data_IF_841772906345
#
_entry.id   IF_841772906345
#
_cell.length_a   1.000
_cell.length_b   1.000
_cell.length_c   1.000
_cell.angle_alpha   90.00
_cell.angle_beta   90.00
_cell.angle_gamma   90.00
#
_symmetry.space_group_name_H-M   'P 1'
#
loop_
_entity.id
_entity.type
_entity.pdbx_description
1 polymer ?
#
# COMPACT_ATOMS: atom_id res chain seq x y z
N UNK A 1 -40.45 -3.39 -21.36
CA UNK A 1 -41.00 -2.85 -19.39
C UNK A 1 -40.61 -3.76 -18.56
N UNK A 2 -40.19 -4.79 -18.99
CA UNK A 2 -40.04 -5.54 -17.66
C UNK A 2 -38.45 -5.15 -17.25
N UNK A 3 -37.87 -4.82 -17.57
CA UNK A 3 -36.24 -4.88 -17.10
C UNK A 3 -35.78 -3.57 -16.23
N UNK A 4 -37.21 -2.71 -16.09
CA UNK A 4 -36.97 -1.35 -15.15
C UNK A 4 -37.93 -2.11 -13.75
N UNK A 5 -38.29 -2.87 -14.36
CA UNK A 5 -39.00 -3.22 -12.74
C UNK A 5 -38.18 -4.08 -11.88
N UNK A 6 -37.13 -5.34 -12.32
CA UNK A 6 -36.58 -5.88 -12.25
C UNK A 6 -35.38 -5.44 -10.97
N UNK A 7 -34.57 -3.97 -11.33
CA UNK A 7 -33.92 -3.18 -10.50
C UNK A 7 -34.53 -2.34 -9.29
N UNK A 8 -35.82 -2.18 -9.14
CA UNK A 8 -35.88 -1.82 -8.26
C UNK A 8 -36.56 -2.62 -7.11
N UNK A 9 -36.96 -3.69 -7.31
CA UNK A 9 -36.96 -5.15 -6.29
C UNK A 9 -35.45 -5.36 -5.47
N UNK A 10 -34.62 -5.53 -6.58
CA UNK A 10 -33.75 -5.14 -5.56
C UNK A 10 -33.03 -4.61 -4.42
N UNK A 11 -32.85 -3.27 -5.19
CA UNK A 11 -33.20 -1.87 -3.97
C UNK A 11 -34.34 -2.12 -2.56
N UNK A 12 -35.71 -2.51 -3.46
CA UNK A 12 -36.24 -2.92 -1.65
C UNK A 12 -35.37 -3.84 -1.12
N UNK A 13 -35.15 -5.06 -1.56
CA UNK A 13 -34.61 -5.89 -0.46
C UNK A 13 -33.54 -5.54 -0.07
N UNK A 14 -32.85 -4.71 -0.24
CA UNK A 14 -31.48 -4.80 0.28
C UNK A 14 -31.71 -3.54 1.48
N UNK A 15 -33.21 -3.20 1.60
CA UNK A 15 -33.47 -2.16 2.83
C UNK A 15 -34.16 -2.66 3.83
N UNK A 16 -34.38 -4.23 3.54
CA UNK A 16 -36.00 -5.35 4.39
C UNK A 16 -34.44 -5.44 5.55
N UNK A 17 -33.30 -5.27 5.60
CA UNK A 17 -32.07 -5.80 6.30
C UNK A 17 -32.07 -5.01 7.69
N UNK A 18 -32.37 -3.48 7.50
CA UNK A 18 -32.33 -2.48 8.64
C UNK A 18 -33.66 -2.34 9.64
N UNK A 19 -33.46 -3.61 10.46
CA UNK A 19 -34.42 -3.39 11.31
C UNK A 19 -33.97 -2.58 12.63
N UNK A 20 -34.27 -1.33 12.81
CA UNK A 20 -34.15 -1.01 14.35
C UNK A 20 -33.99 -1.54 15.28
N UNK A 21 -32.97 -1.10 16.03
CA UNK A 21 -32.81 -1.89 17.20
C UNK A 21 -34.02 -1.97 18.53
N UNK A 22 -34.93 -1.11 18.34
CA UNK A 22 -36.28 -1.42 18.76
C UNK A 22 -37.08 -2.44 18.42
N UNK A 23 -36.88 -2.78 17.29
CA UNK A 23 -37.79 -3.85 16.85
C UNK A 23 -37.01 -4.91 17.09
N UNK A 24 -35.79 -5.28 17.06
CA UNK A 24 -35.11 -6.78 17.72
C UNK A 24 -35.38 -6.69 19.41
N UNK A 25 -35.25 -5.72 19.64
CA UNK A 25 -35.32 -5.94 21.19
C UNK A 25 -37.25 -6.35 21.25
N UNK A 26 -37.84 -5.59 20.46
CA UNK A 26 -39.68 -6.07 20.65
C UNK A 26 -39.48 -7.59 20.38
N UNK A 27 -39.10 -8.10 19.04
CA UNK A 27 -38.92 -9.31 18.71
C UNK A 27 -38.32 -10.51 19.87
N UNK A 28 -37.20 -9.90 20.10
CA UNK A 28 -36.96 -10.69 21.01
C UNK A 28 -37.31 -10.82 22.70
N UNK A 29 -38.05 -9.86 22.98
CA UNK A 29 -39.01 -10.16 23.79
C UNK A 29 -40.00 -10.79 23.88
N UNK A 30 -40.86 -11.06 22.49
CA UNK A 30 -41.86 -11.46 22.02
C UNK A 30 -41.65 -13.62 22.08
N UNK A 31 -40.44 -13.13 21.96
CA UNK A 31 -39.91 -14.92 22.02
C UNK A 31 -40.29 -15.35 23.39
N UNK A 32 -40.71 -14.68 24.23
CA UNK A 32 -40.34 -14.88 25.99
C UNK A 32 -38.81 -14.61 26.52
N UNK A 33 -37.90 -14.03 25.96
CA UNK A 33 -36.75 -13.82 26.30
C UNK A 33 -36.44 -12.27 27.26
N UNK A 34 -36.23 -12.73 28.07
CA UNK A 34 -35.91 -11.67 29.55
C UNK A 34 -35.14 -10.13 28.67
N UNK A 35 -36.12 -8.88 29.11
CA UNK A 35 -35.32 -7.58 28.80
C UNK A 35 -33.70 -7.42 28.59
N UNK A 36 -33.49 -8.17 30.05
CA UNK A 36 -32.10 -7.76 30.26
C UNK A 36 -31.45 -8.90 29.15
N UNK A 37 -31.56 -9.82 28.85
CA UNK A 37 -30.68 -10.62 27.73
C UNK A 37 -31.07 -10.77 26.39
N UNK A 38 -32.02 -9.86 26.21
CA UNK A 38 -32.44 -9.31 24.62
C UNK A 38 -31.51 -7.57 24.52
N UNK A 39 -31.21 -7.15 25.66
CA UNK A 39 -30.59 -5.48 26.07
C UNK A 39 -29.09 -6.32 25.92
N UNK A 40 -28.65 -7.36 26.77
CA UNK A 40 -26.93 -7.81 26.04
C UNK A 40 -27.07 -8.72 24.91
N UNK A 41 -27.60 -9.23 24.39
CA UNK A 41 -27.64 -9.63 22.90
C UNK A 41 -27.08 -8.17 21.90
N UNK A 42 -27.89 -7.49 22.44
CA UNK A 42 -28.23 -6.42 20.98
C UNK A 42 -26.95 -5.20 21.56
N UNK A 43 -26.31 -5.75 22.28
CA UNK A 43 -25.57 -4.52 22.80
C UNK A 43 -23.85 -5.65 22.30
N UNK A 44 -24.29 -6.75 22.49
CA UNK A 44 -22.75 -8.07 21.95
C UNK A 44 -23.37 -7.48 20.26
N UNK A 45 -24.24 -7.84 19.79
CA UNK A 45 -24.73 -7.43 18.08
C UNK A 45 -23.71 -5.87 17.93
N UNK A 46 -23.72 -4.74 18.18
CA UNK A 46 -23.42 -3.40 18.39
C UNK A 46 -22.06 -3.70 18.45
N UNK A 47 -21.43 -4.38 19.06
CA UNK A 47 -19.92 -4.33 19.82
C UNK A 47 -19.65 -4.93 18.09
N UNK A 48 -20.36 -6.37 18.00
CA UNK A 48 -19.94 -6.87 16.48
C UNK A 48 -19.36 -5.97 15.45
N UNK A 49 -20.26 -5.27 15.23
CA UNK A 49 -20.85 -4.79 14.13
C UNK A 49 -19.42 -3.54 14.27
N UNK A 50 -19.45 -2.49 15.43
CA UNK A 50 -18.40 -1.99 15.46
C UNK A 50 -17.31 -2.28 15.17
N UNK A 51 -16.95 -3.67 15.65
CA UNK A 51 -15.84 -4.08 15.47
C UNK A 51 -15.20 -5.09 13.89
N UNK A 52 -16.47 -5.40 13.49
CA UNK A 52 -16.52 -5.74 11.49
C UNK A 52 -16.24 -4.38 11.23
N UNK A 53 -16.41 -2.84 11.71
CA UNK A 53 -16.57 -2.17 10.44
C UNK A 53 -15.29 -1.20 10.63
N UNK A 54 -14.30 -1.53 11.84
CA UNK A 54 -13.15 -0.90 12.08
C UNK A 54 -12.59 -1.96 11.66
N UNK A 55 -12.78 -3.29 11.75
CA UNK A 55 -12.05 -4.15 10.57
C UNK A 55 -11.79 -4.16 9.08
N UNK A 56 -12.95 -3.41 8.65
CA UNK A 56 -13.10 -3.57 7.28
C UNK A 56 -12.58 -2.19 6.95
N UNK A 57 -12.19 -0.97 7.74
CA UNK A 57 -11.41 0.34 7.70
C UNK A 57 -10.07 -0.13 8.04
N UNK A 58 -9.85 -0.59 9.04
CA UNK A 58 -8.51 -1.00 8.82
C UNK A 58 -7.51 -1.90 7.32
N UNK A 59 -8.06 -2.65 6.71
CA UNK A 59 -8.17 -3.09 5.49
C UNK A 59 -8.29 -2.32 4.32
N UNK A 60 -9.12 -1.38 4.35
CA UNK A 60 -9.36 -1.19 3.35
C UNK A 60 -7.96 0.22 3.55
N UNK A 61 -7.71 1.10 4.36
CA UNK A 61 -6.76 1.51 5.03
C UNK A 61 -5.67 1.38 4.57
N UNK A 62 -5.08 -0.12 4.83
CA UNK A 62 -3.87 -0.97 4.40
C UNK A 62 -3.98 -1.21 2.72
N UNK A 63 -4.75 -1.16 2.15
CA UNK A 63 -4.73 -1.00 1.00
C UNK A 63 -4.48 -0.04 0.04
N UNK A 64 -4.77 1.03 1.13
CA UNK A 64 -4.86 2.61 0.49
C UNK A 64 -3.46 2.45 0.48
N UNK A 65 -2.75 2.63 1.33
CA UNK A 65 -1.21 3.25 2.06
C UNK A 65 -0.48 1.59 0.94
N UNK A 66 -0.59 0.66 0.75
CA UNK A 66 -0.49 -0.37 -0.19
C UNK A 66 -0.06 0.07 -1.14
N UNK A 67 -1.31 0.94 -1.70
CA UNK A 67 -1.19 1.60 -3.32
C UNK A 67 -0.60 2.79 -3.34
N UNK A 68 -0.78 3.52 -2.33
CA UNK A 68 -0.15 4.97 -2.33
C UNK A 68 1.56 5.12 -1.77
N UNK A 69 2.08 4.06 -1.38
CA UNK A 69 3.38 3.90 -1.13
C UNK A 69 4.05 4.10 -3.02
N UNK A 70 4.53 4.97 -3.15
CA UNK A 70 5.19 5.46 -4.18
C UNK A 70 6.08 3.78 -4.74
N UNK A 71 5.87 3.33 -5.84
CA UNK A 71 6.52 2.16 -6.46
C UNK A 71 8.05 2.85 -6.39
N UNK A 72 8.95 3.05 -5.53
CA UNK A 72 10.14 3.62 -5.60
C UNK A 72 10.95 2.90 -6.57
N UNK A 73 11.45 3.40 -7.67
CA UNK A 73 11.92 2.68 -8.98
C UNK A 73 13.14 1.89 -8.76
N UNK A 74 13.29 1.15 -8.13
CA UNK A 74 14.26 0.77 -7.78
C UNK A 74 15.53 0.68 -9.10
N UNK A 75 16.81 0.98 -9.08
CA UNK A 75 17.44 1.13 -10.52
C UNK A 75 18.39 -0.50 -9.75
N UNK A 76 18.62 -1.11 -10.48
CA UNK A 76 19.72 -2.12 -10.09
C UNK A 76 20.50 -2.37 -11.49
N UNK A 77 21.90 -2.36 -11.18
CA UNK A 77 22.89 -2.39 -12.13
C UNK A 77 23.73 -3.39 -11.72
N UNK A 78 24.14 -4.44 -13.16
CA UNK A 78 25.77 -5.35 -12.13
C UNK A 78 26.18 -4.95 -14.04
N UNK A 79 27.63 -4.64 -13.41
CA UNK A 79 28.85 -3.95 -14.26
C UNK A 79 30.19 -4.40 -13.68
N UNK A 80 30.97 -4.98 -14.62
CA UNK A 80 32.11 -6.15 -14.35
C UNK A 80 31.93 -6.30 -13.18
N UNK A 81 30.81 -7.36 -12.54
CA UNK A 81 30.81 -8.10 -11.50
C UNK A 81 30.40 -7.48 -9.71
N UNK A 82 30.17 -5.80 -10.13
CA UNK A 82 29.88 -5.18 -9.03
C UNK A 82 28.42 -5.05 -9.13
N UNK A 83 27.87 -5.15 -7.94
CA UNK A 83 26.38 -4.97 -7.86
C UNK A 83 26.21 -3.25 -7.76
N UNK A 84 25.06 -2.66 -8.07
CA UNK A 84 25.05 -1.63 -8.05
C UNK A 84 23.35 -1.10 -7.45
N UNK A 85 23.06 -1.09 -6.36
CA UNK A 85 20.73 -0.96 -5.85
C UNK A 85 21.23 0.62 -5.91
N UNK A 86 20.29 1.63 -6.38
CA UNK A 86 20.10 2.93 -6.12
C UNK A 86 18.30 3.11 -5.59
N UNK A 87 17.83 3.95 -4.87
CA UNK A 87 16.84 4.30 -4.49
C UNK A 87 16.37 5.71 -4.78
N UNK A 88 16.12 5.91 -5.42
CA UNK A 88 16.19 7.22 -6.21
C UNK A 88 15.22 8.38 -5.24
N UNK A 89 14.11 7.77 -4.76
CA UNK A 89 13.48 8.44 -3.65
C UNK A 89 13.73 9.13 -2.42
N UNK A 90 14.60 7.79 -2.04
CA UNK A 90 14.93 7.44 -0.57
C UNK A 90 16.92 8.59 -0.84
N UNK A 91 16.82 8.60 -1.73
CA UNK A 91 18.75 9.30 -1.98
C UNK A 91 19.87 8.29 -1.39
N UNK A 92 19.34 6.89 -1.58
CA UNK A 92 20.41 5.99 -1.02
C UNK A 92 20.86 5.18 -2.13
N UNK A 93 21.96 4.75 -2.15
CA UNK A 93 22.60 3.98 -3.22
C UNK A 93 23.75 3.07 -2.47
N UNK A 94 23.90 2.01 -2.74
CA UNK A 94 24.65 0.54 -2.35
C UNK A 94 25.47 0.01 -3.34
N UNK A 95 26.77 -0.30 -3.39
CA UNK A 95 27.62 -0.64 -4.27
C UNK A 95 28.34 -1.75 -3.47
N UNK A 96 27.71 -3.05 -4.23
CA UNK A 96 27.86 -4.43 -3.50
C UNK A 96 27.41 -4.69 -1.57
N UNK A 97 25.77 -4.12 -2.26
CA UNK A 97 25.71 -4.00 -0.72
C UNK A 97 26.11 -3.39 0.38
N UNK A 98 26.76 -2.90 0.64
CA UNK A 98 27.58 -1.48 1.10
C UNK A 98 26.66 -0.36 0.98
N UNK A 99 26.69 0.58 1.66
CA UNK A 99 26.39 2.06 1.34
C UNK A 99 27.05 2.68 1.04
N UNK A 100 26.60 3.51 -0.21
CA UNK A 100 27.48 4.14 -1.29
C UNK A 100 26.97 5.96 -0.81
N UNK A 101 27.96 6.78 -0.45
CA UNK A 101 27.38 8.18 -0.08
C UNK A 101 26.67 9.10 -1.64
N UNK A 102 25.84 9.63 -1.68
CA UNK A 102 25.43 10.48 -2.82
C UNK A 102 26.21 11.61 -2.60
N UNK A 103 26.80 11.90 -3.60
CA UNK A 103 27.78 12.74 -3.87
C UNK A 103 27.35 14.22 -4.58
N UNK A 104 26.60 13.92 -5.31
CA UNK A 104 26.20 14.98 -6.38
C UNK A 104 24.73 14.17 -6.56
N UNK A 105 23.85 15.47 -6.95
CA UNK A 105 22.33 15.47 -7.07
C UNK A 105 21.80 16.49 -8.18
N UNK A 106 21.76 16.30 -9.54
CA UNK A 106 21.28 17.09 -10.15
C UNK A 106 19.78 17.10 -11.36
N UNK A 107 19.18 17.87 -11.81
CA UNK A 107 18.24 17.22 -12.67
C UNK A 107 18.42 16.01 -13.88
N UNK A 108 19.64 15.75 -14.02
CA UNK A 108 20.07 14.90 -15.21
C UNK A 108 20.40 13.19 -14.51
N UNK A 109 20.73 13.54 -12.85
CA UNK A 109 21.78 12.19 -12.63
C UNK A 109 21.74 12.46 -10.90
N UNK A 110 22.31 11.19 -10.79
CA UNK A 110 22.63 10.98 -9.00
C UNK A 110 24.07 10.27 -9.17
N UNK A 111 24.88 10.86 -8.01
CA UNK A 111 26.22 10.52 -8.19
C UNK A 111 26.09 9.34 -7.08
N UNK A 112 26.99 8.54 -6.83
CA UNK A 112 26.86 7.28 -5.53
C UNK A 112 28.44 6.94 -5.39
N UNK A 113 29.04 7.36 -4.30
CA UNK A 113 30.94 7.40 -3.95
C UNK A 113 30.29 6.01 -3.04
N UNK A 114 31.46 5.33 -3.41
CA UNK A 114 32.28 3.84 -2.05
C UNK A 114 33.82 3.88 -2.24
N UNK A 115 34.33 4.63 -1.77
CA UNK A 115 35.91 4.38 -1.92
C UNK A 115 36.26 4.69 -3.13
N UNK A 116 36.80 4.06 -4.12
CA UNK A 116 36.92 3.96 -5.21
C UNK A 116 35.97 3.97 -6.27
N UNK A 117 35.09 3.26 -5.83
CA UNK A 117 33.87 2.68 -6.67
C UNK A 117 32.93 4.38 -6.95
N UNK A 118 32.52 4.80 -8.19
CA UNK A 118 31.46 5.41 -8.28
C UNK A 118 30.56 5.47 -9.17
N UNK A 119 28.80 4.86 -9.21
CA UNK A 119 28.21 5.19 -9.61
C UNK A 119 27.03 6.16 -9.88
N UNK A 120 27.05 6.09 -11.43
CA UNK A 120 26.29 7.76 -11.84
C UNK A 120 25.00 6.85 -12.51
N UNK A 121 23.71 7.10 -11.84
CA UNK A 121 22.45 7.26 -12.54
C UNK A 121 21.93 8.68 -13.35
N UNK A 122 22.01 8.04 -14.36
CA UNK A 122 21.78 9.43 -15.49
C UNK A 122 19.89 9.01 -15.38
N UNK A 123 19.30 10.21 -14.95
CA UNK A 123 17.67 9.80 -14.78
C UNK A 123 17.06 9.65 -16.18
N UNK A 124 17.22 10.03 -17.05
CA UNK A 124 16.91 10.72 -18.40
C UNK A 124 16.97 9.66 -19.60
N UNK A 125 18.09 8.77 -19.70
CA UNK A 125 18.42 8.07 -20.43
C UNK A 125 18.37 6.54 -19.70
N UNK A 126 18.18 6.49 -18.43
CA UNK A 126 18.39 5.18 -17.81
C UNK A 126 19.05 4.57 -17.66
N UNK A 127 19.86 5.21 -17.41
CA UNK A 127 21.51 4.14 -17.19
C UNK A 127 22.22 4.40 -16.32
N UNK A 128 23.03 3.40 -15.99
CA UNK A 128 24.40 3.39 -14.76
C UNK A 128 25.41 3.47 -15.61
N UNK A 129 26.24 4.14 -15.64
CA UNK A 129 27.67 3.73 -15.25
C UNK A 129 28.27 3.69 -13.89
N UNK A 130 29.18 2.92 -14.27
CA UNK A 130 29.85 2.83 -13.11
C UNK A 130 32.20 3.24 -13.47
N UNK A 131 32.50 3.80 -12.72
CA UNK A 131 34.03 4.19 -12.61
C UNK A 131 34.52 3.61 -11.26
N UNK A 132 35.92 3.27 -11.55
CA UNK A 132 37.17 3.23 -10.31
C UNK A 132 38.42 3.86 -10.23
N UNK A 133 38.42 4.05 -9.34
CA UNK A 133 39.20 5.04 -9.25
C UNK A 133 39.53 6.32 -10.35
N UNK A 134 38.29 7.49 -10.24
CA UNK A 134 38.48 8.02 -11.74
C UNK A 134 38.17 7.34 -12.99
N UNK A 135 38.60 6.59 -13.28
CA UNK A 135 38.20 6.22 -14.70
C UNK A 135 37.47 5.44 -14.65
N UNK A 136 36.50 5.45 -16.21
CA UNK A 136 35.03 5.09 -16.55
C UNK A 136 35.70 3.15 -16.68
N UNK A 137 34.60 2.46 -16.36
CA UNK A 137 34.45 1.25 -16.65
C UNK A 137 33.60 0.33 -17.75
N UNK A 138 32.23 0.63 -17.22
CA UNK A 138 31.36 0.41 -17.96
C UNK A 138 30.20 1.63 -18.07
N UNK A 139 29.04 1.16 -19.10
CA UNK A 139 27.47 1.73 -18.91
C UNK A 139 26.72 0.84 -18.97
N UNK A 140 25.95 0.73 -18.57
CA UNK A 140 24.14 -0.60 -18.85
C UNK A 140 23.33 0.63 -18.79
N UNK A 141 22.05 0.13 -19.49
CA UNK A 141 20.79 -0.22 -19.47
C UNK A 141 20.24 -0.47 -18.00
N UNK A 142 18.95 0.28 -18.06
CA UNK A 142 18.32 -0.18 -16.78
C UNK A 142 16.88 -0.25 -17.35
#
# INVERSE_FOLDING_TARGET
MMMKAMSLVLVAMAAAGCSSSASRMADCQAQGISKDACYIAEQNRQASINSAAENAALRNAAAQYAQAAPKYKKVTARIDGIDIKIYPADKQGYIESTAAALIEENADAQVYQKGIFTAIWYKRTHQVALMRDGKFVAKTKI
#
